data_IF_048752188867
#
_entry.id   IF_048752188867
#
_cell.length_a   1.000
_cell.length_b   1.000
_cell.length_c   1.000
_cell.angle_alpha   90.00
_cell.angle_beta   90.00
_cell.angle_gamma   90.00
#
_symmetry.space_group_name_H-M   'P 1'
#
loop_
_entity.id
_entity.type
_entity.pdbx_description
1 polymer ?
#
# COMPACT_ATOMS: atom_id res chain seq x y z
N UNK A 1 -1.44 -23.49 28.18
CA UNK A 1 -1.46 -23.84 26.83
C UNK A 1 -1.89 -22.36 26.56
N UNK A 2 -1.10 -21.41 26.13
CA UNK A 2 -1.22 -20.20 25.51
C UNK A 2 -0.60 -20.89 23.77
N UNK A 3 -1.97 -20.19 23.18
CA UNK A 3 -1.77 -20.25 21.59
C UNK A 3 -1.18 -18.98 21.24
N UNK A 4 0.23 -19.45 20.64
CA UNK A 4 0.51 -17.74 20.70
C UNK A 4 0.00 -17.80 19.08
N UNK A 5 -0.69 -16.93 19.15
CA UNK A 5 -1.18 -16.59 17.38
C UNK A 5 0.13 -16.66 16.68
N UNK A 6 0.31 -17.58 15.78
CA UNK A 6 1.39 -16.44 14.51
C UNK A 6 1.19 -15.93 14.34
N UNK A 7 0.48 -14.79 14.31
CA UNK A 7 0.36 -13.77 12.87
C UNK A 7 1.41 -14.30 12.11
N UNK A 8 1.08 -14.11 10.61
CA UNK A 8 2.16 -14.49 9.70
C UNK A 8 3.04 -13.15 9.54
N UNK A 9 4.07 -13.31 9.84
CA UNK A 9 5.52 -12.36 9.66
C UNK A 9 4.98 -11.24 8.83
N UNK A 10 4.56 -9.60 8.54
CA UNK A 10 4.43 -8.88 8.31
C UNK A 10 5.98 -8.76 7.27
N UNK A 11 5.60 -9.07 5.85
CA UNK A 11 6.65 -9.29 5.42
C UNK A 11 6.77 -7.56 4.05
N UNK A 12 7.91 -6.96 4.77
CA UNK A 12 7.91 -5.68 4.05
C UNK A 12 8.35 -5.78 2.37
N UNK A 13 9.66 -6.75 2.28
CA UNK A 13 9.66 -7.65 1.47
C UNK A 13 9.02 -7.93 0.62
N UNK A 14 7.66 -8.69 0.94
CA UNK A 14 6.34 -9.03 -0.23
C UNK A 14 5.79 -7.72 -0.23
N UNK A 15 5.44 -7.08 0.30
CA UNK A 15 4.68 -5.89 -0.13
C UNK A 15 5.69 -4.87 -0.96
N UNK A 16 6.71 -4.48 -0.64
CA UNK A 16 7.24 -3.64 -1.68
C UNK A 16 7.82 -4.53 -3.00
N UNK A 17 7.62 -5.87 -3.17
CA UNK A 17 7.36 -6.72 -4.36
C UNK A 17 6.09 -6.90 -4.88
N UNK A 18 5.07 -6.77 -4.23
CA UNK A 18 3.68 -6.90 -5.10
C UNK A 18 3.62 -5.50 -5.38
N UNK A 19 3.83 -3.84 -4.57
CA UNK A 19 3.06 -3.08 -5.01
C UNK A 19 4.30 -2.45 -6.45
N UNK A 20 5.67 -2.41 -6.45
CA UNK A 20 6.66 -2.75 -7.62
C UNK A 20 6.06 -3.33 -8.78
N UNK A 21 5.21 -4.71 -8.74
CA UNK A 21 4.92 -5.18 -9.82
C UNK A 21 3.85 -4.54 -10.37
N UNK A 22 2.92 -4.14 -9.26
CA UNK A 22 1.49 -3.49 -9.98
C UNK A 22 1.73 -2.85 -10.36
N UNK A 23 2.98 -1.38 -9.79
CA UNK A 23 3.06 -0.22 -10.21
C UNK A 23 3.39 -0.39 -11.67
N UNK A 24 4.46 -1.36 -12.16
CA UNK A 24 4.97 -1.55 -13.62
C UNK A 24 3.11 -1.85 -14.37
N UNK A 25 2.53 -2.77 -14.02
CA UNK A 25 1.13 -3.50 -14.62
C UNK A 25 0.45 -1.84 -14.96
N UNK A 26 0.09 -1.31 -13.95
CA UNK A 26 -0.37 0.03 -14.17
C UNK A 26 0.20 1.11 -15.26
N UNK A 27 1.58 1.19 -15.15
CA UNK A 27 2.52 2.08 -15.77
C UNK A 27 2.32 1.72 -17.24
N UNK A 28 2.52 0.08 -17.64
CA UNK A 28 2.26 -0.11 -19.21
C UNK A 28 0.79 -0.43 -19.50
N UNK A 29 0.34 -0.73 -18.70
CA UNK A 29 -0.72 -1.24 -19.08
C UNK A 29 -2.30 -0.68 -19.01
N UNK A 30 -2.29 0.60 -18.24
CA UNK A 30 -3.49 1.35 -17.71
C UNK A 30 -2.81 2.42 -18.35
N UNK A 31 -1.99 3.52 -18.19
CA UNK A 31 -1.28 4.55 -18.14
C UNK A 31 -1.44 5.16 -19.22
N UNK A 32 -0.50 4.53 -20.62
CA UNK A 32 -0.68 4.88 -21.93
C UNK A 32 -2.28 5.26 -22.54
N UNK A 33 -3.59 4.46 -21.98
CA UNK A 33 -4.88 4.61 -22.66
C UNK A 33 -5.50 5.25 -22.05
N UNK A 34 -4.84 6.82 -20.96
CA UNK A 34 -5.67 7.90 -20.56
C UNK A 34 -5.00 9.23 -20.95
N UNK A 35 -5.95 10.29 -21.47
CA UNK A 35 -5.94 11.04 -22.15
C UNK A 35 -4.54 12.28 -21.78
N UNK A 36 -3.46 12.44 -22.17
CA UNK A 36 -2.38 13.43 -21.52
C UNK A 36 -2.73 14.56 -21.38
N UNK A 37 -3.51 15.21 -20.94
CA UNK A 37 -4.42 16.39 -20.68
C UNK A 37 -5.21 15.68 -19.00
N UNK A 38 -5.37 14.43 -19.07
CA UNK A 38 -6.01 14.28 -17.68
C UNK A 38 -5.12 14.18 -16.46
N UNK A 39 -5.61 15.19 -15.33
CA UNK A 39 -5.09 15.42 -14.18
C UNK A 39 -5.03 13.92 -13.60
N UNK A 40 -6.01 12.98 -13.56
CA UNK A 40 -5.97 11.54 -13.11
C UNK A 40 -5.02 10.61 -13.80
N UNK A 41 -4.19 10.89 -15.00
CA UNK A 41 -2.89 10.32 -15.50
C UNK A 41 -1.94 10.39 -14.93
N UNK A 42 -1.73 12.19 -14.52
CA UNK A 42 -0.80 12.60 -13.82
C UNK A 42 -0.50 12.02 -12.22
N UNK A 43 -1.61 12.23 -11.40
CA UNK A 43 -2.02 11.35 -10.25
C UNK A 43 -1.53 9.91 -10.22
N UNK A 44 -2.25 9.11 -11.24
CA UNK A 44 -2.32 7.74 -10.82
C UNK A 44 -0.31 7.52 -11.13
N UNK A 45 0.15 8.13 -12.46
CA UNK A 45 1.16 7.55 -12.16
C UNK A 45 2.08 7.98 -11.59
N UNK A 46 1.92 9.36 -10.64
CA UNK A 46 2.76 9.64 -9.25
C UNK A 46 2.21 8.92 -8.14
N UNK A 47 1.35 8.68 -8.19
CA UNK A 47 0.85 7.24 -6.94
C UNK A 47 1.55 6.44 -7.12
N UNK A 48 1.46 5.41 -7.83
CA UNK A 48 1.75 3.97 -8.35
C UNK A 48 3.40 4.13 -8.03
N UNK A 49 4.15 4.86 -8.63
CA UNK A 49 5.27 4.98 -7.97
C UNK A 49 6.54 5.74 -7.15
N UNK A 50 5.00 6.20 -6.10
CA UNK A 50 5.40 6.81 -4.81
C UNK A 50 4.91 5.31 -3.75
N UNK A 51 4.01 4.32 -3.97
CA UNK A 51 3.83 3.24 -2.70
C UNK A 51 5.22 2.62 -2.75
N UNK A 52 5.85 1.95 -3.84
CA UNK A 52 6.90 0.92 -3.42
C UNK A 52 8.11 1.73 -2.72
N UNK A 53 8.19 3.04 -3.42
CA UNK A 53 9.18 4.07 -2.38
C UNK A 53 8.78 4.28 -0.97
N UNK A 54 7.59 4.26 -0.59
CA UNK A 54 7.57 4.94 0.48
C UNK A 54 7.44 3.26 1.44
N UNK A 55 7.23 2.12 0.97
CA UNK A 55 7.19 0.82 1.93
C UNK A 55 8.53 0.64 1.93
N UNK A 56 9.58 0.89 0.56
CA UNK A 56 10.77 0.09 0.83
C UNK A 56 11.39 1.59 1.53
N UNK A 57 11.62 2.34 2.15
CA UNK A 57 11.81 3.21 2.71
C UNK A 57 11.57 3.36 4.65
N UNK A 58 10.87 2.53 4.64
CA UNK A 58 10.32 1.61 5.87
C UNK A 58 11.50 0.80 6.55
N UNK A 59 12.20 1.18 7.72
CA UNK A 59 13.14 1.02 8.17
C UNK A 59 12.78 -0.81 8.95
N UNK A 60 13.35 -2.03 8.48
CA UNK A 60 13.16 -3.35 8.78
C UNK A 60 13.57 -3.32 10.90
N UNK A 61 14.23 -2.39 11.12
CA UNK A 61 14.58 -2.61 12.44
C UNK A 61 14.18 -1.59 13.31
N UNK A 62 13.81 -1.78 14.61
CA UNK A 62 13.54 -0.53 15.06
C UNK A 62 14.64 -0.29 16.28
N UNK A 63 15.77 0.92 15.49
CA UNK A 63 16.28 1.79 16.09
C UNK A 63 14.86 2.91 16.81
N UNK A 64 15.37 2.97 17.89
CA UNK A 64 14.38 3.52 18.97
C UNK A 64 13.90 5.07 18.44
N UNK A 65 14.12 5.33 17.46
CA UNK A 65 14.35 6.88 16.78
C UNK A 65 12.89 6.89 16.33
N UNK A 66 11.78 7.03 16.59
CA UNK A 66 10.48 7.18 16.53
C UNK A 66 9.98 7.31 14.83
N UNK A 67 10.15 5.75 14.58
CA UNK A 67 9.46 5.36 13.12
C UNK A 67 7.90 6.28 13.50
N UNK A 68 7.90 6.44 12.10
CA UNK A 68 6.51 7.17 11.24
C UNK A 68 5.92 6.34 10.87
N UNK A 69 4.62 5.92 11.73
CA UNK A 69 3.59 5.31 11.26
C UNK A 69 2.54 5.93 10.07
N UNK A 70 2.68 6.85 10.10
CA UNK A 70 2.34 8.02 9.16
C UNK A 70 2.54 7.69 7.58
N UNK A 71 3.90 7.10 7.61
CA UNK A 71 4.52 6.67 6.06
C UNK A 71 3.44 5.51 5.62
N UNK A 72 3.11 4.44 6.73
CA UNK A 72 2.63 3.23 6.21
C UNK A 72 0.97 3.47 5.98
N UNK A 73 0.26 4.40 6.69
CA UNK A 73 -0.96 4.70 7.00
C UNK A 73 -0.94 5.90 5.74
N UNK A 74 0.13 6.98 5.25
CA UNK A 74 -0.08 7.47 4.32
C UNK A 74 -0.12 6.30 2.82
N UNK A 75 0.95 5.34 2.62
CA UNK A 75 1.30 4.42 1.91
C UNK A 75 -0.31 3.50 1.64
N UNK A 76 -0.97 3.66 3.12
CA UNK A 76 -2.19 2.37 2.67
C UNK A 76 -3.25 3.76 2.02
N UNK A 77 -3.19 4.76 2.37
CA UNK A 77 -4.20 6.12 1.65
C UNK A 77 -4.05 5.80 0.67
N UNK A 78 -3.11 6.25 0.16
CA UNK A 78 -2.31 6.44 -1.33
C UNK A 78 -3.37 4.69 -1.91
N UNK A 79 -2.96 3.47 -1.75
CA UNK A 79 -3.26 2.76 -2.42
C UNK A 79 -4.70 2.82 -2.37
N UNK A 80 -5.59 2.75 -1.64
CA UNK A 80 -6.88 3.28 -1.22
C UNK A 80 -7.27 3.88 -2.66
N UNK A 81 -7.07 4.79 -2.92
CA UNK A 81 -6.84 6.20 -3.79
C UNK A 81 -6.94 5.55 -5.47
N UNK A 82 -5.39 4.64 -5.74
CA UNK A 82 -4.98 3.90 -6.72
C UNK A 82 -6.43 3.29 -7.21
N UNK A 83 -6.95 2.20 -6.08
CA UNK A 83 -8.04 1.51 -6.62
C UNK A 83 -8.79 2.33 -6.97
N UNK A 84 -9.57 3.40 -5.99
CA UNK A 84 -10.84 3.98 -6.53
C UNK A 84 -10.21 4.77 -8.59
N UNK A 85 -8.91 5.17 -8.59
CA UNK A 85 -8.80 5.79 -9.67
C UNK A 85 -8.83 4.35 -10.86
N UNK A 86 -8.51 3.30 -10.35
CA UNK A 86 -8.16 2.23 -11.43
C UNK A 86 -9.61 1.84 -11.51
N UNK A 87 -10.79 1.83 -10.85
CA UNK A 87 -11.83 1.37 -10.95
C UNK A 87 -12.89 2.30 -12.39
N UNK A 88 -12.55 3.35 -11.90
CA UNK A 88 -12.60 5.29 -13.43
C UNK A 88 -11.81 4.46 -14.38
N UNK A 89 -10.93 3.71 -14.66
CA UNK A 89 -10.07 3.71 -15.62
C UNK A 89 -11.13 2.45 -15.89
N UNK A 90 -11.17 1.53 -15.74
CA UNK A 90 -11.61 0.10 -15.94
C UNK A 90 -13.24 0.96 -16.93
N UNK A 91 -13.94 1.42 -16.05
CA UNK A 91 -15.59 1.67 -16.33
C UNK A 91 -15.16 2.40 -17.40
N UNK A 92 -14.40 3.70 -17.79
CA UNK A 92 -14.30 4.27 -18.47
C UNK A 92 -13.38 4.11 -19.67
N UNK A 93 -12.59 3.35 -19.68
CA UNK A 93 -11.78 2.83 -20.62
C UNK A 93 -11.69 1.49 -20.84
N UNK A 94 -13.05 0.73 -20.83
CA UNK A 94 -13.16 -0.48 -20.89
C UNK A 94 -12.80 -1.00 -22.20
N UNK A 95 -12.99 -0.59 -23.35
CA UNK A 95 -12.08 -0.43 -24.79
C UNK A 95 -10.96 -0.43 -24.92
N UNK A 96 -10.03 -0.14 -23.87
CA UNK A 96 -8.83 -0.18 -24.09
C UNK A 96 -7.73 -0.76 -22.80
N UNK A 97 -8.66 -1.05 -22.03
CA UNK A 97 -7.83 -1.38 -20.84
C UNK A 97 -8.67 -2.82 -20.25
N UNK A 98 -7.88 -4.05 -19.83
CA UNK A 98 -8.23 -5.16 -19.56
C UNK A 98 -8.91 -5.27 -18.23
N UNK A 99 -10.46 -5.29 -18.36
CA UNK A 99 -11.37 -5.06 -16.90
C UNK A 99 -11.24 -5.98 -16.05
N UNK A 100 -10.43 -7.36 -16.70
CA UNK A 100 -9.99 -8.71 -15.35
C UNK A 100 -8.59 -8.28 -15.04
N UNK A 101 -7.68 -7.73 -15.91
CA UNK A 101 -6.60 -7.21 -14.93
C UNK A 101 -6.69 -5.67 -14.42
N UNK A 102 -7.53 -5.01 -14.59
CA UNK A 102 -7.99 -3.48 -13.93
C UNK A 102 -8.30 -4.46 -12.15
N UNK A 103 -9.19 -5.83 -12.64
CA UNK A 103 -9.69 -6.15 -11.25
C UNK A 103 -8.59 -6.77 -10.11
N UNK A 104 -7.86 -7.65 -11.08
CA UNK A 104 -6.50 -7.82 -10.05
C UNK A 104 -5.81 -7.03 -9.43
N UNK A 105 -5.68 -5.81 -10.06
CA UNK A 105 -4.88 -4.38 -9.50
C UNK A 105 -5.47 -3.88 -8.24
N UNK A 106 -6.56 -3.59 -8.98
CA UNK A 106 -7.77 -2.70 -7.89
C UNK A 106 -7.53 -4.23 -6.62
N UNK A 107 -7.68 -5.66 -7.10
CA UNK A 107 -7.93 -6.58 -5.72
C UNK A 107 -6.25 -6.17 -4.95
N UNK A 108 -5.28 -6.19 -5.28
CA UNK A 108 -3.46 -5.88 -4.87
C UNK A 108 -3.67 -4.67 -4.08
N UNK A 109 -3.82 -3.35 -5.14
CA UNK A 109 -3.98 -2.77 -3.83
C UNK A 109 -4.39 -2.59 -2.59
N UNK A 110 -5.38 -3.29 -2.76
CA UNK A 110 -6.58 -3.23 -1.55
C UNK A 110 -5.89 -3.93 -0.34
N UNK A 111 -5.54 -5.45 -1.04
CA UNK A 111 -4.68 -6.46 -0.05
C UNK A 111 -3.36 -5.84 0.53
N UNK A 112 -2.99 -4.83 -0.34
CA UNK A 112 -1.73 -4.08 0.38
C UNK A 112 -1.88 -2.76 1.42
N UNK A 113 -2.80 -2.28 1.17
CA UNK A 113 -3.63 -1.33 1.45
C UNK A 113 -4.01 -1.75 3.02
N UNK A 114 -4.99 -3.56 3.20
CA UNK A 114 -5.11 -3.78 4.68
C UNK A 114 -4.22 -4.34 4.93
N UNK A 115 -2.89 -4.89 4.14
CA UNK A 115 -1.98 -5.21 5.13
C UNK A 115 -1.11 -4.61 5.67
N UNK A 116 -0.63 -2.93 5.35
CA UNK A 116 -0.09 -1.70 5.57
C UNK A 116 -1.00 -1.28 6.96
N UNK A 117 -2.16 -1.14 6.99
CA UNK A 117 -3.40 -0.73 8.17
C UNK A 117 -2.82 -1.63 9.14
N UNK A 118 -2.98 -2.87 9.16
CA UNK A 118 -2.76 -3.95 10.34
C UNK A 118 -1.41 -3.67 10.95
N UNK A 119 -0.28 -3.63 10.05
CA UNK A 119 0.72 -3.31 10.45
C UNK A 119 1.17 -2.31 11.70
N UNK A 120 0.48 -1.03 10.85
CA UNK A 120 0.80 0.26 11.51
C UNK A 120 -0.02 0.64 12.88
N UNK A 121 -1.48 -0.29 12.60
CA UNK A 121 -1.92 -0.73 14.13
C UNK A 121 -2.00 -1.73 15.20
N UNK A 122 -0.14 -2.55 14.45
CA UNK A 122 0.30 -3.76 15.73
C UNK A 122 1.58 -2.51 16.45
N UNK A 123 1.95 -1.66 15.71
CA UNK A 123 3.40 -0.93 16.40
C UNK A 123 2.86 0.08 17.18
N UNK A 124 1.39 0.77 17.02
CA UNK A 124 0.75 1.53 18.12
C UNK A 124 0.44 0.61 19.60
N UNK A 125 0.27 -0.30 19.59
CA UNK A 125 0.22 -1.60 20.50
C UNK A 125 1.36 -1.63 21.56
N UNK A 126 2.24 -1.60 21.10
CA UNK A 126 3.55 -1.50 21.80
C UNK A 126 4.21 -0.76 22.68
N UNK A 127 3.97 0.72 22.24
CA UNK A 127 4.39 1.82 22.66
C UNK A 127 3.28 1.51 24.11
N UNK A 128 1.78 1.33 24.07
CA UNK A 128 1.28 1.48 25.45
C UNK A 128 1.62 0.26 26.72
N UNK A 129 2.56 -0.74 26.40
CA UNK A 129 3.01 -1.37 26.89
C UNK A 129 4.16 -1.46 28.15
N UNK A 130 4.71 0.14 27.15
CA UNK A 130 5.64 -0.06 27.59
C UNK A 130 5.94 0.90 29.01
N UNK A 131 4.77 1.86 29.45
CA UNK A 131 4.58 3.01 30.39
C UNK A 131 3.93 2.57 31.82
N UNK A 132 3.37 1.37 31.66
CA UNK A 132 3.17 0.85 33.40
C UNK A 132 3.66 0.22 33.74
N UNK A 133 5.34 -0.27 33.40
CA UNK A 133 5.94 -0.61 34.38
C UNK A 133 6.94 0.24 34.63
N UNK A 134 6.78 1.60 34.49
CA UNK A 134 7.99 2.34 35.35
C UNK A 134 7.08 3.23 36.69
N UNK A 135 6.11 2.97 37.26
CA UNK A 135 5.30 3.24 37.97
C UNK A 135 4.86 2.69 39.45
N UNK A 136 5.79 1.21 39.27
CA UNK A 136 5.57 0.88 40.80
C UNK A 136 6.62 0.53 41.30
#
# INVERSE_FOLDING_TARGET
MIIEEKFPEFCVNEMMGNSYEASIMVLKFVVPFLADEDETKLRLMNMVKKIPCMIASYPEKNTRDQLEPELLVFAAKMCREVAVILSYCRDLNSRFVNSNMCEQLIKTYKDISGSLERYSSLHTMDDQIGEEECAN
#
